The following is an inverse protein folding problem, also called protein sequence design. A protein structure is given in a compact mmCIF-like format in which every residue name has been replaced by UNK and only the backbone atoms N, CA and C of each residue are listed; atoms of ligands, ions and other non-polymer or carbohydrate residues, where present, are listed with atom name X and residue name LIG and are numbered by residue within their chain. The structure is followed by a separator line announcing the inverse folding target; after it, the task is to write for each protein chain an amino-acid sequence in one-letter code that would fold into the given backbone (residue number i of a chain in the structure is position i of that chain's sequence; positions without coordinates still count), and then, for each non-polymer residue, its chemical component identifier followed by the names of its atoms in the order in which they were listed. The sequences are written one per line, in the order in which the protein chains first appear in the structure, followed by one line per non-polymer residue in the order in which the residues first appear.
data_IF_595855837649
#
_entry.id   IF_595855837649
#
_cell.length_a   1.000
_cell.length_b   1.000
_cell.length_c   1.000
_cell.angle_alpha   90.00
_cell.angle_beta   90.00
_cell.angle_gamma   90.00
#
_symmetry.space_group_name_H-M   'P 1'
#
loop_
_entity.id
_entity.type
_entity.pdbx_description
1 polymer ?
#
# COMPACT_ATOMS: atom_id res chain seq x y z
N UNK A 1 4.86 -14.18 -6.28
CA UNK A 1 4.92 -14.38 -5.48
C UNK A 1 3.34 -13.95 -4.56
N UNK A 2 3.54 -14.76 -3.69
CA UNK A 2 2.09 -15.16 -3.53
C UNK A 2 1.42 -14.45 -1.66
N UNK A 3 0.55 -13.72 -1.64
CA UNK A 3 -0.08 -12.92 -0.65
C UNK A 3 -0.91 -14.10 0.10
N UNK A 4 -0.92 -13.66 1.46
CA UNK A 4 -2.12 -14.32 2.33
C UNK A 4 -3.59 -13.27 2.73
N UNK A 5 -4.67 -13.50 2.35
CA UNK A 5 -5.52 -12.85 2.63
C UNK A 5 -6.21 -13.31 4.36
N UNK A 6 -7.04 -12.32 4.69
CA UNK A 6 -7.50 -12.95 6.06
C UNK A 6 -7.81 -14.26 6.30
N UNK A 7 -8.67 -14.60 5.16
CA UNK A 7 -9.52 -16.23 5.21
C UNK A 7 -8.55 -17.07 4.74
N UNK A 8 -7.36 -16.76 4.96
CA UNK A 8 -6.13 -17.79 4.83
C UNK A 8 -5.93 -18.35 3.45
N UNK A 9 -6.42 -17.62 2.41
CA UNK A 9 -6.58 -18.13 0.93
C UNK A 9 -5.32 -17.24 0.43
N UNK A 10 -4.61 -17.77 -0.38
CA UNK A 10 -3.56 -17.54 -1.08
C UNK A 10 -3.83 -17.00 -2.51
N UNK A 11 -3.34 -15.76 -2.56
CA UNK A 11 -3.48 -15.24 -4.08
C UNK A 11 -2.26 -14.91 -4.94
N UNK A 12 -2.44 -14.36 -6.12
CA UNK A 12 -1.15 -13.92 -6.83
C UNK A 12 -0.58 -12.29 -6.19
N UNK A 13 0.13 -12.01 -5.76
CA UNK A 13 0.53 -10.45 -5.62
C UNK A 13 0.70 -9.18 -6.83
N UNK A 14 -0.44 -8.51 -6.44
CA UNK A 14 -0.80 -7.53 -7.76
C UNK A 14 -0.99 -6.23 -7.63
N UNK A 15 -0.26 -5.68 -7.44
CA UNK A 15 0.44 -4.02 -7.27
C UNK A 15 -0.45 -3.00 -8.04
N UNK A 16 -1.08 -3.38 -8.78
CA UNK A 16 -2.38 -2.39 -9.05
C UNK A 16 -3.50 -2.65 -8.19
N UNK A 17 -3.37 -3.45 -7.12
CA UNK A 17 -4.62 -3.63 -6.02
C UNK A 17 -4.01 -2.39 -4.75
N UNK A 18 -2.61 -2.45 -4.50
CA UNK A 18 -1.69 -1.43 -3.55
C UNK A 18 -2.12 0.35 -4.36
N UNK A 19 -2.03 0.26 -5.62
CA UNK A 19 -2.07 1.62 -6.32
C UNK A 19 -3.64 2.09 -5.88
N UNK A 20 -4.40 1.65 -6.42
CA UNK A 20 -6.57 1.86 -6.62
C UNK A 20 -6.01 1.86 -5.13
N UNK A 21 -5.78 1.15 -4.15
CA UNK A 21 -6.65 1.52 -2.18
C UNK A 21 -5.72 2.16 -2.05
N UNK A 22 -4.27 3.04 -2.48
CA UNK A 22 -3.58 3.89 -1.72
C UNK A 22 -4.41 5.30 -2.73
N UNK A 23 -4.44 5.23 -4.15
CA UNK A 23 -5.28 5.97 -4.99
C UNK A 23 -6.83 6.89 -4.14
N UNK A 24 -7.23 5.62 -3.75
CA UNK A 24 -8.58 5.62 -3.10
C UNK A 24 -8.38 6.66 -2.02
N UNK A 25 -7.76 6.17 -0.97
CA UNK A 25 -7.57 6.82 0.31
C UNK A 25 -7.03 8.56 -0.06
N UNK A 26 -6.03 8.60 -1.08
CA UNK A 26 -5.54 9.80 -1.32
C UNK A 26 -6.73 10.76 -1.78
N UNK A 27 -7.65 10.03 -2.74
CA UNK A 27 -8.94 11.04 -3.31
C UNK A 27 -10.01 11.36 -2.25
N UNK A 28 -10.17 10.73 -1.29
CA UNK A 28 -10.73 11.00 -0.12
C UNK A 28 -10.11 12.62 0.61
N UNK A 29 -8.66 13.04 0.13
CA UNK A 29 -8.45 13.97 0.78
C UNK A 29 -8.61 15.61 -0.51
N UNK A 30 -8.80 16.36 0.49
CA UNK A 30 -8.76 17.91 -0.38
C UNK A 30 -7.40 17.79 -1.45
N UNK A 31 -7.84 18.31 -2.46
CA UNK A 31 -6.94 18.52 -3.26
C UNK A 31 -5.54 18.89 -3.10
N UNK A 32 -5.15 19.96 -2.12
CA UNK A 32 -3.78 20.35 -1.43
C UNK A 32 -3.00 18.91 -1.12
N UNK A 33 -3.77 17.80 -0.83
CA UNK A 33 -3.79 16.93 0.43
C UNK A 33 -3.45 15.83 -0.69
N UNK A 34 -3.72 15.27 -1.63
CA UNK A 34 -3.83 14.47 -2.23
C UNK A 34 -1.73 14.19 -3.16
N UNK A 35 -1.76 13.01 -2.94
CA UNK A 35 -0.58 12.43 -3.44
C UNK A 35 -0.56 12.33 -4.74
N UNK A 36 0.51 12.71 -5.19
CA UNK A 36 0.73 12.34 -7.06
C UNK A 36 0.68 11.28 -7.36
N UNK A 37 0.39 11.40 -8.44
CA UNK A 37 0.39 9.30 -9.25
C UNK A 37 1.70 9.25 -9.38
N UNK A 38 2.93 9.67 -9.19
CA UNK A 38 4.55 9.14 -9.27
C UNK A 38 4.47 9.17 -7.63
N UNK A 39 3.81 9.52 -6.66
CA UNK A 39 4.70 9.16 -5.43
C UNK A 39 3.63 7.72 -4.71
N UNK A 40 2.01 7.54 -5.62
CA UNK A 40 1.47 6.56 -5.62
C UNK A 40 2.08 5.48 -5.64
N UNK A 41 2.58 5.92 -7.36
CA UNK A 41 3.70 4.52 -7.91
C UNK A 41 4.81 3.92 -7.24
N UNK A 42 5.58 5.12 -6.83
CA UNK A 42 6.51 5.04 -5.94
C UNK A 42 6.44 4.24 -4.68
N UNK A 43 5.77 4.70 -4.28
CA UNK A 43 5.05 3.85 -2.58
C UNK A 43 4.34 1.91 -3.15
N UNK A 44 3.68 1.71 -4.29
CA UNK A 44 3.84 0.72 -4.04
C UNK A 44 5.05 -0.09 -5.03
N UNK A 45 5.76 0.87 -5.45
CA UNK A 45 7.23 0.54 -5.75
C UNK A 45 7.86 -0.41 -4.99
N UNK A 46 7.75 1.18 -3.88
CA UNK A 46 8.68 0.34 -3.27
C UNK A 46 8.10 -0.90 -1.90
N UNK A 47 6.77 -0.91 -1.66
CA UNK A 47 6.14 -2.14 -1.08
C UNK A 47 6.56 -3.77 -1.87
N UNK A 48 6.08 -3.19 -2.87
CA UNK A 48 6.44 -4.78 -3.82
C UNK A 48 8.16 -4.96 -3.43
N UNK A 49 8.93 -4.17 -3.53
CA UNK A 49 10.40 -4.19 -3.28
C UNK A 49 10.26 -5.19 -2.11
N UNK A 50 10.28 -4.39 -1.54
CA UNK A 50 10.51 -4.80 0.26
C UNK A 50 9.40 -6.21 0.10
N UNK A 51 8.50 -6.54 -0.30
CA UNK A 51 7.90 -8.12 -0.18
C UNK A 51 8.57 -9.19 -0.78
N UNK A 52 9.60 -8.83 -1.89
CA UNK A 52 10.14 -9.85 -2.94
C UNK A 52 11.31 -9.97 -1.95
N UNK A 53 12.00 -9.37 -1.04
CA UNK A 53 13.25 -9.38 -0.35
C UNK A 53 12.99 -10.19 0.85
N UNK A 54 11.52 -10.33 1.02
CA UNK A 54 10.90 -11.13 2.24
C UNK A 54 11.07 -13.04 1.97
N UNK A 55 11.08 -13.27 0.49
CA UNK A 55 11.51 -14.43 -0.12
C UNK A 55 10.52 -15.92 0.13
N UNK A 56 9.59 -14.99 0.74
CA UNK A 56 7.84 -15.93 1.37
C UNK A 56 6.59 -15.46 1.15
N UNK A 57 5.59 -16.27 1.37
CA UNK A 57 4.11 -15.89 1.14
C UNK A 57 4.13 -14.93 1.97
N UNK A 58 3.46 -13.48 1.63
CA UNK A 58 3.41 -12.50 2.74
C UNK A 58 1.83 -12.30 3.14
N UNK A 59 1.44 -11.81 4.41
CA UNK A 59 -0.17 -11.73 4.45
C UNK A 59 -0.35 -10.16 4.15
N UNK A 60 -1.39 -9.75 4.25
CA UNK A 60 -2.14 -8.82 3.32
C UNK A 60 -1.62 -8.05 4.59
N UNK A 61 -1.87 -7.79 6.00
CA UNK A 61 -1.40 -7.07 6.85
C UNK A 61 -0.17 -6.42 6.65
N UNK A 62 1.06 -7.74 6.43
CA UNK A 62 2.06 -7.01 6.48
C UNK A 62 2.35 -6.33 5.40
N UNK A 63 1.38 -6.21 4.29
CA UNK A 63 1.46 -5.27 2.75
C UNK A 63 1.26 -3.59 3.42
N UNK A 64 -0.20 -4.19 4.43
CA UNK A 64 -0.96 -2.90 4.84
C UNK A 64 -0.13 -1.87 5.56
N UNK A 65 0.88 -2.75 6.97
CA UNK A 65 1.82 -2.20 7.59
C UNK A 65 2.94 -1.25 6.57
N UNK A 66 3.14 -2.36 5.82
CA UNK A 66 4.25 -1.42 4.69
C UNK A 66 3.65 -0.30 3.93
N UNK A 67 2.61 -0.25 3.68
CA UNK A 67 2.04 1.26 2.97
C UNK A 67 1.89 2.40 4.14
N UNK A 68 1.52 1.94 5.11
CA UNK A 68 1.24 2.63 6.21
C UNK A 68 2.47 3.56 6.39
N UNK A 69 3.89 2.78 6.72
CA UNK A 69 5.37 3.10 7.35
C UNK A 69 5.52 3.99 5.98
N UNK A 70 5.30 3.36 4.67
CA UNK A 70 5.66 4.76 3.50
C UNK A 70 5.05 6.04 3.29
N UNK A 71 3.70 6.06 3.89
CA UNK A 71 2.96 7.20 3.85
C UNK A 71 3.08 7.81 5.00
N UNK A 72 3.56 7.35 6.17
CA UNK A 72 4.08 7.99 7.44
C UNK A 72 5.56 8.67 7.14
N UNK A 73 6.32 8.39 6.57
CA UNK A 73 7.48 8.55 5.98
C UNK A 73 7.37 9.85 5.34
N UNK A 74 6.79 9.77 4.12
CA UNK A 74 6.63 11.24 3.29
C UNK A 74 5.40 12.53 4.34
N UNK A 75 5.19 11.83 5.61
CA UNK A 75 4.25 12.28 6.17
C UNK A 75 2.73 13.16 5.78
N UNK A 76 2.39 11.98 5.23
CA UNK A 76 1.02 11.65 4.26
C UNK A 76 -0.31 11.59 5.01
N UNK A 77 -0.09 11.43 6.55
CA UNK A 77 -0.74 10.98 7.98
C UNK A 77 -2.36 11.05 7.75
N UNK A 78 -2.96 11.86 6.92
CA UNK A 78 -4.05 11.90 6.69
C UNK A 78 -4.78 10.80 5.58
N UNK A 79 -3.96 10.38 4.65
CA UNK A 79 -3.83 9.43 3.58
C UNK A 79 -3.66 8.06 4.61
N UNK A 80 -2.82 7.91 4.97
CA UNK A 80 -2.43 6.62 5.79
C UNK A 80 -3.71 6.53 6.64
N UNK A 81 -4.31 7.43 7.54
CA UNK A 81 -5.54 7.45 8.46
C UNK A 81 -6.81 6.55 7.20
N UNK A 82 -7.15 7.17 6.44
CA UNK A 82 -8.18 6.64 4.97
C UNK A 82 -7.56 5.62 4.76
N UNK A 83 -6.45 5.66 4.77
CA UNK A 83 -5.63 4.04 4.00
C UNK A 83 -6.24 2.82 4.87
N UNK A 84 -6.08 3.12 6.32
CA UNK A 84 -6.24 1.91 7.12
C UNK A 84 -7.69 1.64 7.51
N UNK A 85 -8.71 2.51 7.54
CA UNK A 85 -10.43 2.85 7.60
C UNK A 85 -10.87 2.48 6.64
#
# INVERSE_FOLDING_TARGET
MKIIKRNGAEVPFDITKIITAVGKASESMSEQNRLTRDQITQIAADVADQCQALNRAVNVEEIQDMVENQLMDIRAHDVARHYIT
#
